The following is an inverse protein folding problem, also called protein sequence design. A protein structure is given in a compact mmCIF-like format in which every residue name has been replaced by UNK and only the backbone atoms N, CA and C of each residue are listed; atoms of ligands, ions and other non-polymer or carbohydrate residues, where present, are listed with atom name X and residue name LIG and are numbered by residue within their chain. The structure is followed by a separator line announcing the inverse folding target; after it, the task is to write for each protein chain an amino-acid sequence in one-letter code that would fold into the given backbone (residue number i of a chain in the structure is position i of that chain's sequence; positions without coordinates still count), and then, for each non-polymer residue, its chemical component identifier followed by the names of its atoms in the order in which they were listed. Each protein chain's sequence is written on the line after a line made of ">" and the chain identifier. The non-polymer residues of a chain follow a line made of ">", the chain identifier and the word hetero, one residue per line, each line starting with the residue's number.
data_IF_526634729717
#
_entry.id   IF_526634729717
#
_cell.length_a   1.000
_cell.length_b   1.000
_cell.length_c   1.000
_cell.angle_alpha   90.00
_cell.angle_beta   90.00
_cell.angle_gamma   90.00
#
_symmetry.space_group_name_H-M   'P 1'
#
loop_
_entity.id
_entity.type
_entity.pdbx_description
1 polymer ?
#
# COMPACT_ATOMS: atom_id res chain seq x y z
N UNK A 1 17.52 6.74 4.54
CA UNK A 1 16.85 7.10 2.88
C UNK A 1 16.86 5.13 3.36
N UNK A 2 15.68 4.88 2.39
CA UNK A 2 15.22 3.30 2.16
C UNK A 2 15.74 3.00 0.62
N UNK A 3 16.99 2.09 0.78
CA UNK A 3 17.54 1.18 -0.58
C UNK A 3 16.09 0.70 -1.28
N UNK A 4 15.80 0.50 -2.40
CA UNK A 4 14.59 -0.28 -2.92
C UNK A 4 15.69 -0.94 -3.96
N UNK A 5 15.44 -2.32 -4.07
CA UNK A 5 15.68 -3.11 -5.15
C UNK A 5 15.63 -2.84 -6.30
N UNK A 6 16.85 -2.96 -6.79
CA UNK A 6 16.97 -2.32 -8.66
C UNK A 6 15.41 -3.28 -9.60
N UNK A 7 14.92 -2.51 -10.25
CA UNK A 7 13.91 -3.60 -11.52
C UNK A 7 13.94 -3.04 -12.21
N UNK A 8 13.55 -3.93 -13.29
CA UNK A 8 13.53 -3.23 -14.51
C UNK A 8 12.16 -2.65 -14.83
N UNK A 9 12.36 -1.11 -15.37
CA UNK A 9 11.21 -0.11 -15.97
C UNK A 9 9.77 -0.71 -16.09
N UNK A 10 10.01 -1.62 -16.75
CA UNK A 10 8.82 -2.39 -17.41
C UNK A 10 7.96 -2.76 -16.48
N UNK A 11 8.61 -3.71 -15.36
CA UNK A 11 7.69 -3.97 -14.59
C UNK A 11 7.11 -3.47 -13.54
N UNK A 12 7.52 -2.05 -13.40
CA UNK A 12 6.90 -1.54 -11.99
C UNK A 12 6.65 -0.10 -12.64
N UNK A 13 6.56 0.30 -13.76
CA UNK A 13 6.44 2.44 -13.91
C UNK A 13 5.07 2.03 -15.40
N UNK A 14 3.93 2.35 -14.27
CA UNK A 14 3.10 2.89 -15.31
C UNK A 14 2.27 2.18 -16.63
N UNK A 15 2.20 2.86 -17.64
CA UNK A 15 1.44 2.53 -18.78
C UNK A 15 2.10 1.65 -19.56
N UNK A 16 3.49 1.40 -19.45
CA UNK A 16 3.94 0.50 -19.86
C UNK A 16 3.97 -1.37 -19.19
N UNK A 17 3.69 -1.32 -17.72
CA UNK A 17 3.37 -2.85 -17.44
C UNK A 17 2.28 -3.25 -17.42
N UNK A 18 2.21 -4.53 -17.33
CA UNK A 18 1.21 -5.44 -17.76
C UNK A 18 -0.46 -4.83 -16.28
N UNK A 19 -1.33 -4.85 -16.35
CA UNK A 19 -2.14 -4.40 -15.48
C UNK A 19 -1.87 -6.23 -14.30
N UNK A 20 -1.79 -7.17 -15.21
CA UNK A 20 -1.59 -8.68 -14.42
C UNK A 20 -0.62 -8.42 -13.36
N UNK A 21 0.82 -7.71 -13.64
CA UNK A 21 1.91 -7.85 -13.18
C UNK A 21 1.50 -7.23 -11.72
N UNK A 22 0.97 -5.63 -12.23
CA UNK A 22 0.72 -4.96 -11.05
C UNK A 22 0.02 -5.41 -9.91
N UNK A 23 -1.13 -6.01 -10.29
CA UNK A 23 -1.89 -7.33 -9.42
C UNK A 23 -0.99 -8.31 -8.53
N UNK A 24 -0.58 -8.65 -9.44
CA UNK A 24 -0.05 -9.68 -8.60
C UNK A 24 1.49 -9.33 -7.80
N UNK A 25 2.00 -8.10 -8.12
CA UNK A 25 2.72 -7.73 -7.02
C UNK A 25 2.19 -7.15 -5.87
N UNK A 26 0.98 -6.55 -6.36
CA UNK A 26 0.67 -5.91 -4.71
C UNK A 26 -0.39 -6.86 -4.00
N UNK A 27 -0.54 -7.75 -4.74
CA UNK A 27 -1.32 -9.12 -3.83
C UNK A 27 -0.05 -9.60 -3.36
N UNK A 28 1.43 -9.84 -3.37
CA UNK A 28 2.02 -10.45 -2.88
C UNK A 28 2.79 -9.87 -1.36
N UNK A 29 2.71 -8.39 -1.67
CA UNK A 29 3.06 -7.36 -0.54
C UNK A 29 1.82 -7.72 0.55
N UNK A 30 0.48 -7.88 -0.37
CA UNK A 30 -0.35 -7.94 0.52
C UNK A 30 -0.25 -9.05 1.89
N UNK A 31 0.16 -9.99 1.25
CA UNK A 31 0.81 -11.54 1.65
C UNK A 31 1.35 -11.37 3.02
N UNK A 32 2.60 -10.63 2.62
CA UNK A 32 3.71 -10.56 2.87
C UNK A 32 3.42 -9.33 4.36
N UNK A 33 2.47 -8.62 4.23
CA UNK A 33 1.55 -7.47 5.42
C UNK A 33 1.23 -8.46 5.76
N UNK A 34 0.15 -9.28 5.87
CA UNK A 34 -0.49 -10.66 6.23
C UNK A 34 -0.06 -11.42 7.27
N UNK A 35 1.44 -11.67 7.07
CA UNK A 35 2.30 -12.76 8.13
C UNK A 35 2.94 -12.06 8.56
N UNK A 36 3.03 -10.94 8.06
CA UNK A 36 4.11 -9.95 9.64
C UNK A 36 2.87 -10.40 10.47
N UNK A 37 1.63 -8.94 10.24
CA UNK A 37 0.51 -9.11 11.17
C UNK A 37 0.43 -9.84 12.16
N UNK A 38 -0.09 -11.41 11.54
CA UNK A 38 0.11 -12.62 12.38
C UNK A 38 1.25 -13.05 12.74
N UNK A 39 2.47 -12.94 12.73
CA UNK A 39 3.91 -13.05 13.29
C UNK A 39 3.63 -12.29 14.49
N UNK A 40 3.23 -11.13 14.78
CA UNK A 40 3.87 -10.26 15.30
C UNK A 40 3.20 -10.61 17.00
N UNK A 41 4.51 -10.38 17.97
CA UNK A 41 4.22 -10.19 19.23
C UNK A 41 3.90 -8.88 19.78
N UNK A 42 2.55 -8.89 20.47
CA UNK A 42 1.82 -7.72 20.65
C UNK A 42 2.20 -7.31 21.66
N UNK A 43 3.27 -7.77 22.63
CA UNK A 43 3.37 -7.96 24.43
C UNK A 43 4.11 -6.41 24.57
N UNK A 44 4.48 -5.66 23.64
CA UNK A 44 5.84 -4.76 23.83
C UNK A 44 5.17 -3.16 23.40
N UNK A 45 3.88 -2.82 23.21
CA UNK A 45 3.58 -1.96 22.45
C UNK A 45 2.53 -1.99 21.40
N UNK A 46 2.59 -0.73 20.83
CA UNK A 46 2.12 -0.68 19.11
C UNK A 46 2.94 -1.75 18.44
N UNK A 47 2.25 -2.29 17.22
CA UNK A 47 2.84 -2.93 16.44
C UNK A 47 1.42 -2.75 15.29
N UNK A 48 1.56 -2.04 14.08
CA UNK A 48 0.81 -2.78 13.20
C UNK A 48 1.67 -2.53 11.26
N UNK A 49 1.12 -3.63 10.91
CA UNK A 49 1.45 -3.76 9.79
C UNK A 49 0.68 -2.76 8.55
N UNK A 50 1.48 -2.48 7.47
CA UNK A 50 0.11 -2.18 6.28
C UNK A 50 1.05 -2.05 5.08
N UNK A 51 0.72 -2.40 3.65
CA UNK A 51 0.87 -2.24 2.85
C UNK A 51 0.70 -0.55 2.19
N UNK A 52 1.81 0.39 1.89
CA UNK A 52 1.62 1.68 1.24
C UNK A 52 1.62 1.13 0.07
N UNK A 53 0.85 1.19 -0.97
CA UNK A 53 1.06 1.20 -2.69
C UNK A 53 0.88 2.60 -3.26
N UNK A 54 1.51 3.27 -4.02
CA UNK A 54 1.65 3.75 -4.92
C UNK A 54 0.95 3.53 -6.55
N UNK A 55 -0.23 4.00 -7.02
CA UNK A 55 -0.41 3.68 -7.90
C UNK A 55 -0.36 5.07 -9.02
N UNK A 56 0.05 4.65 -10.24
CA UNK A 56 0.31 3.45 -10.62
C UNK A 56 1.52 2.95 -10.98
N UNK A 57 2.32 3.93 -9.81
CA UNK A 57 4.05 3.41 -9.67
C UNK A 57 4.44 2.66 -8.24
N UNK A 58 4.75 0.84 -8.53
CA UNK A 58 4.34 0.28 -7.39
C UNK A 58 5.70 -0.31 -7.05
N UNK A 59 7.17 0.58 -7.59
CA UNK A 59 8.25 0.69 -7.64
C UNK A 59 8.39 2.10 -6.09
N UNK A 60 7.07 2.62 -6.24
CA UNK A 60 7.76 3.19 -4.98
C UNK A 60 6.72 2.75 -3.63
N UNK A 61 5.99 1.61 -3.73
CA UNK A 61 5.45 1.47 -2.77
C UNK A 61 6.53 0.37 -1.74
N UNK A 62 5.34 0.20 -0.36
CA UNK A 62 6.14 -0.99 0.83
C UNK A 62 4.92 -1.16 1.60
N UNK A 63 5.67 -2.43 2.04
CA UNK A 63 4.71 -3.18 3.16
C UNK A 63 6.06 -2.62 4.42
N UNK A 64 5.25 -1.62 5.49
CA UNK A 64 5.80 -1.02 6.48
C UNK A 64 5.06 -1.87 8.17
N UNK A 65 6.15 -2.01 8.94
CA UNK A 65 5.52 -2.50 10.34
C UNK A 65 6.09 -0.81 10.93
N UNK A 66 4.72 -0.53 11.58
CA UNK A 66 4.60 0.53 12.36
C UNK A 66 4.87 0.32 14.15
N UNK A 67 5.36 1.37 14.55
CA UNK A 67 5.66 1.10 16.40
C UNK A 67 4.96 2.32 16.88
N UNK A 68 4.45 3.08 15.70
CA UNK A 68 4.07 4.79 16.58
C UNK A 68 2.88 5.06 15.83
N UNK A 69 1.74 4.89 16.72
CA UNK A 69 0.34 5.05 16.20
C UNK A 69 0.10 6.11 15.72
N UNK A 70 0.52 7.63 15.83
CA UNK A 70 0.48 8.89 14.92
C UNK A 70 1.37 8.70 13.92
N UNK A 71 2.11 8.25 13.89
CA UNK A 71 2.52 8.08 12.40
C UNK A 71 1.74 7.58 11.57
N UNK A 72 1.34 6.10 12.03
CA UNK A 72 0.26 5.30 11.26
C UNK A 72 -0.79 6.17 10.74
N UNK A 73 -1.23 6.24 11.81
CA UNK A 73 -2.35 7.40 11.49
C UNK A 73 -2.30 8.49 10.24
N UNK A 74 -1.32 8.79 10.36
CA UNK A 74 -0.69 9.83 8.98
C UNK A 74 -0.60 8.95 7.70
N UNK A 75 -0.79 7.83 7.57
CA UNK A 75 -0.73 7.36 6.45
C UNK A 75 -2.40 6.99 6.17
N UNK A 76 -2.90 6.27 6.81
CA UNK A 76 -4.67 5.97 7.19
C UNK A 76 -5.60 7.39 6.73
N UNK A 77 -5.23 8.34 7.62
CA UNK A 77 -5.63 9.68 7.16
C UNK A 77 -7.14 9.50 8.33
N UNK A 78 -7.87 10.26 8.31
CA UNK A 78 -9.22 10.44 9.26
C UNK A 78 -10.16 9.83 8.65
N UNK A 79 -10.08 9.47 7.11
CA UNK A 79 -11.06 9.27 5.88
C UNK A 79 -10.62 8.44 4.66
N UNK A 80 -11.05 7.66 4.32
CA UNK A 80 -10.53 7.02 2.82
C UNK A 80 -11.52 8.35 2.12
N UNK A 81 -9.83 9.57 1.76
CA UNK A 81 -10.56 10.29 0.28
C UNK A 81 -10.79 10.16 -0.66
N UNK A 82 -10.24 8.83 -1.06
CA UNK A 82 -11.43 8.27 -2.36
C UNK A 82 -12.59 7.09 -2.47
N UNK A 83 -13.38 7.27 -1.74
CA UNK A 83 -13.96 6.45 -1.49
C UNK A 83 -15.13 6.94 -2.21
N UNK A 84 -16.18 6.48 -3.42
CA UNK A 84 -16.32 4.88 -2.95
C UNK A 84 -15.07 3.96 -4.31
N UNK A 85 -13.90 4.24 -4.53
CA UNK A 85 -13.07 3.73 -5.37
C UNK A 85 -12.57 3.01 -4.55
N UNK A 86 -12.07 1.83 -4.85
CA UNK A 86 -11.32 0.73 -4.17
C UNK A 86 -9.89 -0.07 -4.95
N UNK A 87 -8.81 0.57 -4.79
CA UNK A 87 -7.56 -0.37 -5.58
C UNK A 87 -7.31 -1.92 -5.42
N UNK A 88 -8.15 -1.97 -4.58
CA UNK A 88 -8.22 -3.40 -4.16
C UNK A 88 -9.40 -4.37 -5.06
N UNK A 89 -10.32 -3.45 -5.25
CA UNK A 89 -11.43 -4.09 -6.29
C UNK A 89 -10.83 -3.93 -7.47
N UNK A 90 -10.38 -3.00 -8.01
CA UNK A 90 -9.86 -2.27 -9.24
C UNK A 90 -8.55 -3.14 -9.53
N UNK A 91 -7.69 -4.14 -8.52
CA UNK A 91 -6.85 -5.33 -9.30
C UNK A 91 -7.09 -6.73 -8.97
N UNK A 92 -8.33 -6.67 -8.04
CA UNK A 92 -8.88 -8.22 -7.49
C UNK A 92 -8.37 -8.73 -6.84
N UNK A 93 -7.87 -7.72 -5.91
CA UNK A 93 -6.72 -8.45 -4.57
C UNK A 93 -7.36 -8.93 -3.42
N UNK A 94 -7.11 -9.98 -2.81
CA UNK A 94 -7.71 -10.55 -1.66
C UNK A 94 -7.15 -9.98 -0.63
N UNK A 95 -7.84 -8.39 0.02
CA UNK A 95 -7.12 -7.81 1.17
C UNK A 95 -7.70 -9.05 2.46
N UNK A 96 -6.96 -9.18 3.42
CA UNK A 96 -7.15 -10.11 4.87
C UNK A 96 -8.20 -9.31 5.19
N UNK A 97 -9.11 -10.12 6.09
CA UNK A 97 -10.12 -9.60 6.50
C UNK A 97 -10.07 -8.69 7.56
N UNK A 98 -8.56 -8.71 7.99
CA UNK A 98 -8.61 -7.51 9.47
C UNK A 98 -8.23 -6.42 8.86
N UNK A 99 -8.00 -6.18 7.75
CA UNK A 99 -7.26 -4.90 7.23
C UNK A 99 -8.68 -4.27 6.61
N UNK A 100 -8.01 -2.85 7.03
CA UNK A 100 -9.15 -1.56 6.17
C UNK A 100 -7.91 -1.02 4.68
N UNK A 101 -8.93 -0.44 3.85
CA UNK A 101 -8.15 0.41 3.01
C UNK A 101 -8.61 1.61 2.62
N UNK A 102 -7.55 2.77 2.62
CA UNK A 102 -7.84 3.67 2.37
C UNK A 102 -6.96 4.46 1.69
N UNK A 103 -7.81 5.34 0.60
CA UNK A 103 -7.36 5.74 -0.49
C UNK A 103 -6.92 7.79 -0.44
N UNK A 104 -5.89 7.84 -0.85
CA UNK A 104 -5.65 9.29 -0.71
C UNK A 104 -5.13 10.04 -2.64
N UNK A 105 -5.87 10.95 -2.72
CA UNK A 105 -5.05 11.59 -4.18
C UNK A 105 -4.18 12.63 -3.38
N UNK A 106 -2.69 12.01 -4.38
CA UNK A 106 -1.82 13.02 -3.78
C UNK A 106 -0.87 13.59 -5.42
N UNK A 107 -1.65 13.65 -6.36
CA UNK A 107 -1.49 14.41 -7.84
C UNK A 107 -1.32 15.51 -7.21
N UNK A 108 0.36 15.61 -8.09
CA UNK A 108 1.07 16.82 -7.78
C UNK A 108 0.58 18.04 -9.47
N UNK A 109 0.79 19.10 -9.46
CA UNK A 109 0.95 19.99 -10.89
C UNK A 109 1.56 19.23 -12.18
N UNK A 110 3.14 19.16 -11.53
CA UNK A 110 3.80 18.45 -12.18
C UNK A 110 3.92 17.00 -12.65
N UNK A 111 2.86 16.37 -12.06
CA UNK A 111 3.00 14.61 -12.38
C UNK A 111 2.37 14.81 -13.91
N UNK A 112 2.37 13.68 -14.96
CA UNK A 112 1.96 13.44 -15.89
C UNK A 112 0.83 12.67 -16.08
N UNK A 113 0.68 11.79 -14.80
CA UNK A 113 -0.62 11.28 -14.46
C UNK A 113 -0.89 11.37 -13.06
N UNK A 114 -2.46 10.79 -13.21
CA UNK A 114 -2.84 10.96 -11.61
C UNK A 114 -2.52 9.74 -10.87
N UNK A 115 -1.96 10.24 -9.38
CA UNK A 115 -1.35 9.54 -8.19
C UNK A 115 -1.97 8.95 -7.34
N UNK A 116 -2.19 8.22 -6.50
CA UNK A 116 -3.22 7.67 -5.52
C UNK A 116 -1.88 6.88 -4.68
N UNK A 117 -2.00 7.33 -3.20
CA UNK A 117 -1.58 6.37 -1.71
C UNK A 117 -2.76 5.77 -1.91
N UNK A 118 -3.07 4.65 -1.82
CA UNK A 118 -3.36 3.66 -1.03
C UNK A 118 -2.70 2.89 0.32
N UNK A 119 -3.26 2.94 1.52
CA UNK A 119 -2.92 2.21 2.60
C UNK A 119 -4.17 1.42 3.22
N UNK A 120 -2.97 0.16 2.74
CA UNK A 120 -4.14 -1.23 3.13
C UNK A 120 -3.68 -2.21 3.96
N UNK A 121 -3.87 -2.24 5.89
CA UNK A 121 -3.52 -2.60 6.67
C UNK A 121 -4.32 -2.88 7.91
N UNK A 122 -4.06 -3.14 8.93
CA UNK A 122 -4.60 -3.34 10.01
C UNK A 122 -5.73 -2.05 10.58
N UNK A 123 -6.76 -1.96 11.33
CA UNK A 123 -7.18 -1.13 11.56
C UNK A 123 -6.20 -0.21 12.91
N UNK A 124 -6.29 0.95 12.84
CA UNK A 124 -5.01 1.59 13.84
C UNK A 124 -5.49 2.07 15.48
#
# INVERSE_FOLDING_TARGET
>A
MHWKIPVPNTLVQGPQTRLELQAFCAQQMLEAAAHLSQAADRSQGYYRTACILVWPWMHQSEVTVFYDRDYYLSFLGQANGLSPASLSDRLSLKVPSHFVEHGHDVTQADDELAVQWWCIGEPA
#
